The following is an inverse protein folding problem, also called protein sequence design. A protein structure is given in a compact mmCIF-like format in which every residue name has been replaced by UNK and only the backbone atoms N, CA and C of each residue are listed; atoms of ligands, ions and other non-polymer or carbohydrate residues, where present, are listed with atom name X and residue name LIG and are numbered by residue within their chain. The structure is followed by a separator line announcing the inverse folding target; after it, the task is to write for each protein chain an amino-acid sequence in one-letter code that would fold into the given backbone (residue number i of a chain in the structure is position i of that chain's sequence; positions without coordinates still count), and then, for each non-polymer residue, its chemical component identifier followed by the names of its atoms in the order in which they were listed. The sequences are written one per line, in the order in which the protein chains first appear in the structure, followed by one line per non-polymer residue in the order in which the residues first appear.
data_IF_444425803785
#
_entry.id   IF_444425803785
#
_cell.length_a   1.000
_cell.length_b   1.000
_cell.length_c   1.000
_cell.angle_alpha   90.00
_cell.angle_beta   90.00
_cell.angle_gamma   90.00
#
_symmetry.space_group_name_H-M   'P 1'
#
loop_
_entity.id
_entity.type
_entity.pdbx_description
1 polymer ?
#
# COMPACT_ATOMS: atom_id res chain seq x y z
N UNK A 1 -6.21 21.35 -6.24
CA UNK A 1 -6.73 20.86 -4.48
C UNK A 1 -5.68 19.25 -4.34
N UNK A 2 -4.67 19.23 -3.06
CA UNK A 2 -3.51 18.58 -3.02
C UNK A 2 -4.10 17.41 -1.60
N UNK A 3 -4.44 16.58 -2.08
CA UNK A 3 -4.81 15.05 -1.19
C UNK A 3 -3.98 14.36 -0.53
N UNK A 4 -3.51 14.76 0.67
CA UNK A 4 -2.30 14.57 1.57
C UNK A 4 -2.44 12.75 1.50
N UNK A 5 -3.71 12.02 1.23
CA UNK A 5 -3.73 10.34 1.37
C UNK A 5 -2.94 9.88 0.14
N UNK A 6 -2.59 10.88 -0.97
CA UNK A 6 -2.40 10.87 -2.39
C UNK A 6 -1.16 10.89 -2.43
N UNK A 7 -0.52 12.14 -1.91
CA UNK A 7 0.52 12.98 -2.21
C UNK A 7 2.07 12.50 -2.34
N UNK A 8 3.06 12.96 -2.27
CA UNK A 8 4.68 12.64 -2.88
C UNK A 8 4.73 11.44 -2.28
N UNK A 9 4.51 10.87 -1.05
CA UNK A 9 5.17 10.26 0.22
C UNK A 9 4.48 9.04 -0.66
N UNK A 10 3.48 8.68 -0.96
CA UNK A 10 3.19 7.42 -1.33
C UNK A 10 3.41 7.45 -2.63
N UNK A 11 3.78 8.22 -3.46
CA UNK A 11 4.81 7.86 -4.65
C UNK A 11 5.81 7.65 -4.98
N UNK A 12 6.46 7.99 -3.59
CA UNK A 12 7.84 7.61 -3.54
C UNK A 12 8.09 5.87 -2.76
N UNK A 13 6.99 5.89 -2.16
CA UNK A 13 6.55 4.24 -1.79
C UNK A 13 6.33 3.40 -2.97
N UNK A 14 5.31 3.53 -3.45
CA UNK A 14 5.15 2.79 -5.05
C UNK A 14 6.64 2.82 -5.77
N UNK A 15 7.38 3.77 -6.08
CA UNK A 15 8.40 3.55 -6.31
C UNK A 15 9.69 2.24 -5.66
N UNK A 16 9.39 2.42 -4.34
CA UNK A 16 10.47 1.72 -3.42
C UNK A 16 9.85 0.56 -3.19
N UNK A 17 8.87 0.32 -3.26
CA UNK A 17 7.79 -1.47 -3.54
C UNK A 17 7.99 -1.73 -5.51
N UNK A 18 8.35 -1.01 -6.01
CA UNK A 18 8.58 -1.75 -7.68
C UNK A 18 10.00 -2.01 -7.56
N UNK A 19 11.33 -1.06 -6.81
CA UNK A 19 12.65 -1.20 -6.49
C UNK A 19 12.79 -2.93 -5.87
N UNK A 20 11.96 -2.65 -5.02
CA UNK A 20 12.53 -3.96 -3.57
C UNK A 20 12.00 -5.22 -4.64
N UNK A 21 10.45 -5.31 -5.50
CA UNK A 21 10.19 -5.95 -6.95
C UNK A 21 11.48 -6.64 -7.59
N UNK A 22 11.98 -5.25 -8.46
CA UNK A 22 13.10 -5.72 -9.04
C UNK A 22 14.60 -6.19 -7.76
N UNK A 23 14.64 -6.94 -6.70
CA UNK A 23 15.45 -7.38 -6.18
C UNK A 23 16.68 -6.05 -5.57
N UNK A 24 16.40 -4.94 -5.87
CA UNK A 24 16.99 -3.80 -4.99
C UNK A 24 17.26 -3.74 -3.17
N UNK A 25 18.12 -3.89 -2.93
CA UNK A 25 18.44 -4.09 -1.14
C UNK A 25 17.89 -2.78 -0.33
N UNK A 26 17.61 -3.32 0.22
CA UNK A 26 16.85 -1.81 1.10
C UNK A 26 17.07 -2.89 2.77
N UNK A 27 16.79 -1.63 3.58
CA UNK A 27 17.00 -2.40 4.60
C UNK A 27 15.82 -3.03 5.40
N UNK A 28 14.78 -3.43 4.58
CA UNK A 28 13.76 -3.64 4.75
C UNK A 28 13.06 -4.39 3.57
N UNK A 29 11.91 -5.53 3.78
CA UNK A 29 11.44 -6.05 2.84
C UNK A 29 10.56 -6.07 1.98
N UNK A 30 9.74 -5.51 2.47
CA UNK A 30 8.48 -5.20 1.97
C UNK A 30 8.07 -3.18 2.34
N UNK A 31 7.15 -2.70 1.93
CA UNK A 31 6.03 -1.65 2.17
C UNK A 31 4.66 -1.78 2.27
N UNK A 32 4.85 -1.64 3.97
CA UNK A 32 3.39 -1.36 4.44
C UNK A 32 2.42 0.14 3.90
N UNK A 33 1.14 -0.04 3.59
CA UNK A 33 0.98 1.52 3.04
C UNK A 33 -0.22 1.62 4.19
N UNK A 34 0.14 2.44 5.34
CA UNK A 34 -0.70 2.52 5.99
C UNK A 34 -1.23 4.25 6.32
N UNK A 35 -1.11 4.37 5.05
CA UNK A 35 -2.01 5.94 4.90
C UNK A 35 -2.85 6.19 4.04
N UNK A 36 -4.07 5.18 4.02
CA UNK A 36 -5.37 4.97 3.76
C UNK A 36 -6.14 3.67 4.40
N UNK A 37 -6.86 3.67 5.23
CA UNK A 37 -8.05 3.12 5.74
C UNK A 37 -8.42 1.63 5.01
N UNK A 38 -7.50 1.30 4.55
CA UNK A 38 -8.37 0.00 3.13
C UNK A 38 -7.73 -0.96 3.76
N UNK A 39 -8.80 -1.41 4.61
CA UNK A 39 -8.92 -2.38 5.20
C UNK A 39 -8.95 -4.03 4.55
N UNK A 40 -9.26 -4.31 3.31
CA UNK A 40 -9.18 -5.30 2.79
C UNK A 40 -7.70 -5.23 1.75
N UNK A 41 -7.51 -4.32 1.60
CA UNK A 41 -5.40 -4.45 1.53
C UNK A 41 -4.99 -4.50 2.32
N UNK A 42 -4.96 -4.54 3.70
CA UNK A 42 -4.46 -4.90 4.79
C UNK A 42 -4.71 -6.55 4.89
N UNK A 43 -5.86 -7.52 4.32
CA UNK A 43 -6.12 -8.61 4.79
C UNK A 43 -7.71 -8.73 5.41
N UNK A 44 -8.49 -7.64 5.37
CA UNK A 44 -9.69 -8.05 5.84
C UNK A 44 -10.32 -9.01 5.01
N UNK A 45 -11.02 -9.94 5.61
CA UNK A 45 -11.71 -10.97 4.28
C UNK A 45 -13.30 -10.45 4.24
N UNK A 46 -13.48 -10.54 2.91
CA UNK A 46 -14.93 -9.95 3.09
C UNK A 46 -16.15 -10.35 3.43
N UNK A 47 -17.07 -9.89 3.88
CA UNK A 47 -18.63 -10.55 4.35
C UNK A 47 -19.46 -11.40 3.58
N UNK A 48 -19.13 -12.53 3.47
CA UNK A 48 -20.15 -13.19 2.85
C UNK A 48 -21.39 -13.10 2.37
N UNK A 49 -22.41 -12.63 3.57
CA UNK A 49 -23.73 -12.08 3.36
C UNK A 49 -24.04 -11.20 2.81
N UNK A 50 -23.09 -9.99 1.99
CA UNK A 50 -23.19 -8.66 1.71
C UNK A 50 -22.91 -8.62 0.09
N UNK A 51 -22.29 -9.98 -0.34
CA UNK A 51 -21.24 -10.31 -1.41
C UNK A 51 -22.49 -11.70 -2.22
N UNK A 52 -23.82 -11.83 -1.72
CA UNK A 52 -24.42 -12.91 -2.46
C UNK A 52 -24.96 -12.11 -3.57
#
# INVERSE_FOLDING_TARGET
MEYAARGPVICRAMKIDAELRQGVKMPFSSVIKANIGDAHAMGQKPMTFIRQ
#
